data_IF_374025222905
#
_entry.id   IF_374025222905
#
_cell.length_a   1.000
_cell.length_b   1.000
_cell.length_c   1.000
_cell.angle_alpha   90.00
_cell.angle_beta   90.00
_cell.angle_gamma   90.00
#
_symmetry.space_group_name_H-M   'P 1'
#
loop_
_entity.id
_entity.type
_entity.pdbx_description
1 polymer ?
#
# COMPACT_ATOMS: atom_id res chain seq x y z
N UNK A 1 15.57 -15.23 0.11
CA UNK A 1 17.08 -15.43 0.72
C UNK A 1 17.80 -14.55 0.39
N UNK A 2 17.88 -13.36 1.44
CA UNK A 2 18.84 -12.12 1.01
C UNK A 2 20.45 -12.99 1.04
N UNK A 3 20.75 -12.36 -0.44
CA UNK A 3 22.02 -12.97 -0.89
C UNK A 3 23.10 -11.62 -1.31
N UNK A 4 24.12 -11.35 -0.75
CA UNK A 4 25.48 -10.41 -1.03
C UNK A 4 25.71 -10.71 -2.38
N UNK A 5 25.50 -10.16 -3.64
CA UNK A 5 25.76 -10.43 -4.87
C UNK A 5 27.88 -10.22 -5.20
N UNK A 6 28.55 -10.48 -5.41
CA UNK A 6 29.73 -10.34 -5.95
C UNK A 6 30.29 -8.94 -6.08
N UNK A 7 29.39 -8.01 -6.56
CA UNK A 7 29.49 -6.29 -6.45
C UNK A 7 29.63 -5.90 -5.08
N UNK A 8 29.18 -6.67 -4.01
CA UNK A 8 28.29 -5.83 -2.69
C UNK A 8 26.49 -5.38 -2.52
N UNK A 9 25.91 -5.56 -3.66
CA UNK A 9 25.03 -4.87 -3.87
C UNK A 9 23.91 -6.03 -3.17
N UNK A 10 23.15 -5.58 -1.96
CA UNK A 10 22.28 -6.41 -0.76
C UNK A 10 21.01 -6.43 -1.79
N UNK A 11 21.03 -7.71 -2.21
CA UNK A 11 19.93 -7.89 -2.82
C UNK A 11 18.69 -9.05 -2.01
N UNK A 12 17.54 -8.86 -2.22
CA UNK A 12 16.59 -10.06 -1.94
C UNK A 12 16.04 -10.04 -3.14
N UNK A 13 16.16 -11.73 -3.67
CA UNK A 13 15.52 -12.21 -4.79
C UNK A 13 14.56 -13.72 -4.76
N UNK A 14 14.13 -13.70 -5.84
CA UNK A 14 13.37 -14.86 -5.98
C UNK A 14 13.09 -15.21 -7.08
N UNK A 15 12.50 -16.94 -7.45
CA UNK A 15 12.22 -17.07 -8.71
C UNK A 15 11.10 -17.39 -9.20
N UNK A 16 9.96 -16.71 -8.34
CA UNK A 16 8.18 -16.73 -8.24
C UNK A 16 7.47 -15.78 -8.08
N UNK A 17 6.77 -15.44 -8.24
CA UNK A 17 5.93 -14.03 -8.06
C UNK A 17 5.69 -14.67 -6.63
N UNK A 18 5.18 -13.04 -5.90
CA UNK A 18 4.32 -13.27 -4.70
C UNK A 18 3.35 -14.17 -4.67
N UNK A 19 2.67 -14.73 -3.64
CA UNK A 19 2.17 -15.37 -3.61
C UNK A 19 0.86 -14.67 -2.73
N UNK A 20 1.13 -14.01 -1.52
CA UNK A 20 0.61 -13.31 -0.37
C UNK A 20 1.21 -11.71 -0.13
N UNK A 21 1.10 -11.29 0.89
CA UNK A 21 1.71 -9.63 1.03
C UNK A 21 2.60 -9.82 1.89
N UNK A 22 2.80 -11.21 2.20
CA UNK A 22 3.76 -11.60 3.53
C UNK A 22 5.04 -11.95 2.37
N UNK A 23 4.91 -11.94 0.99
CA UNK A 23 6.05 -12.40 -0.12
C UNK A 23 6.30 -11.18 -0.82
N UNK A 24 5.82 -10.49 -0.75
CA UNK A 24 5.61 -8.96 -1.52
C UNK A 24 6.57 -8.09 -1.01
N UNK A 25 7.46 -7.71 -2.20
CA UNK A 25 8.66 -6.70 -1.69
C UNK A 25 8.25 -4.95 -1.26
N UNK A 26 8.87 -4.69 -0.19
CA UNK A 26 8.31 -3.14 0.18
C UNK A 26 9.13 -2.22 -0.50
N UNK A 27 8.78 -1.22 -0.86
CA UNK A 27 9.62 -0.09 -2.06
C UNK A 27 8.32 1.17 -0.84
N UNK A 28 9.38 2.20 -0.61
CA UNK A 28 8.78 3.64 -0.32
C UNK A 28 9.44 4.77 -0.21
N UNK A 29 8.79 5.60 -0.15
CA UNK A 29 9.66 7.49 0.49
C UNK A 29 9.74 7.48 1.98
N UNK A 30 9.11 7.54 2.32
CA UNK A 30 8.50 7.34 3.63
C UNK A 30 7.35 8.02 3.81
N UNK A 31 6.65 8.41 2.62
CA UNK A 31 4.94 8.96 3.11
C UNK A 31 4.23 7.83 1.75
N UNK A 32 4.48 7.55 0.78
CA UNK A 32 4.23 7.18 -0.33
C UNK A 32 5.15 5.25 -0.32
N UNK A 33 4.16 4.60 -0.01
CA UNK A 33 4.67 2.79 0.09
C UNK A 33 3.57 2.08 -0.69
N UNK A 34 4.53 1.18 -1.42
CA UNK A 34 4.05 -0.14 -2.05
C UNK A 34 4.56 -1.05 -1.86
N UNK A 35 3.73 -2.61 -1.79
CA UNK A 35 3.84 -3.41 -1.74
C UNK A 35 3.74 -4.20 -3.04
N UNK A 36 4.94 -4.71 -3.35
CA UNK A 36 4.90 -4.94 -5.12
C UNK A 36 4.95 -6.51 -5.01
N UNK A 37 3.92 -7.36 -6.18
CA UNK A 37 3.68 -9.10 -6.04
C UNK A 37 5.19 -9.24 -7.31
N UNK A 38 4.82 -8.63 -7.75
CA UNK A 38 5.36 -9.18 -9.16
C UNK A 38 4.91 -10.16 -9.83
N UNK A 39 4.32 -10.40 -10.31
CA UNK A 39 3.44 -11.28 -10.83
C UNK A 39 3.07 -11.05 -12.69
N UNK A 40 4.06 -11.99 -13.85
CA UNK A 40 4.45 -11.51 -15.30
C UNK A 40 3.41 -10.69 -15.62
N UNK A 41 2.59 -11.39 -15.59
CA UNK A 41 0.78 -10.82 -16.14
C UNK A 41 0.29 -10.27 -15.45
N UNK A 42 -0.23 -10.28 -14.43
CA UNK A 42 -0.97 -9.53 -13.13
C UNK A 42 -0.46 -8.90 -12.41
N UNK A 43 0.52 -8.38 -12.56
CA UNK A 43 0.99 -7.33 -11.39
C UNK A 43 0.30 -6.60 -10.33
N UNK A 44 0.15 -6.42 -9.21
CA UNK A 44 -0.55 -5.48 -8.33
C UNK A 44 0.74 -4.93 -7.74
N UNK A 45 0.21 -3.64 -7.24
CA UNK A 45 0.93 -2.75 -6.36
C UNK A 45 -0.07 -2.52 -4.87
N UNK A 46 0.33 -2.89 -3.87
CA UNK A 46 -0.86 -2.43 -2.76
C UNK A 46 -0.47 -1.58 -2.09
N UNK A 47 -0.86 -0.30 -2.21
CA UNK A 47 -0.57 1.49 -2.03
C UNK A 47 -0.69 1.55 -0.65
N UNK A 48 0.08 2.62 -0.29
CA UNK A 48 0.01 3.46 1.13
C UNK A 48 0.54 5.07 1.39
N UNK A 49 -0.14 5.92 2.10
CA UNK A 49 -0.05 6.70 2.25
C UNK A 49 0.22 6.97 4.09
N UNK A 50 0.94 7.35 4.15
CA UNK A 50 1.42 7.67 5.35
C UNK A 50 0.33 8.05 6.62
N UNK A 51 -0.62 9.18 6.27
CA UNK A 51 -1.39 10.02 6.56
C UNK A 51 -2.66 9.68 6.20
N UNK A 52 -2.93 8.21 5.73
CA UNK A 52 -4.39 7.68 5.05
C UNK A 52 -5.04 7.34 6.83
N UNK A 53 -5.72 7.79 7.42
CA UNK A 53 -5.93 6.93 8.93
C UNK A 53 -7.76 7.30 9.07
N UNK A 54 -8.09 6.40 9.76
CA UNK A 54 -9.31 6.25 10.15
C UNK A 54 -9.74 7.64 11.15
N UNK A 55 -11.05 8.07 11.42
CA UNK A 55 -11.71 8.58 12.40
C UNK A 55 -11.31 10.24 11.94
N UNK A 56 -11.33 11.12 12.66
CA UNK A 56 -11.20 12.37 12.63
C UNK A 56 -10.64 13.00 14.01
N UNK A 57 -10.15 14.54 14.58
CA UNK A 57 -9.97 15.38 15.51
C UNK A 57 -10.87 15.03 16.63
N UNK A 58 -10.56 14.47 17.27
CA UNK A 58 -11.55 14.67 18.56
C UNK A 58 -11.15 14.71 20.51
N UNK A 59 -11.51 15.10 21.36
CA UNK A 59 -10.90 14.84 22.39
C UNK A 59 -11.19 13.52 22.81
N UNK A 60 -9.90 12.85 23.21
CA UNK A 60 -10.15 11.41 23.60
C UNK A 60 -9.67 11.17 24.95
N UNK A 61 -9.81 12.40 25.60
CA UNK A 61 -9.66 12.56 27.02
C UNK A 61 -10.72 12.04 28.01
N UNK A 62 -10.23 11.46 29.10
CA UNK A 62 -11.82 10.87 29.51
C UNK A 62 -11.54 11.53 31.30
N UNK A 63 -12.05 12.84 30.81
CA UNK A 63 -12.14 13.67 32.06
C UNK A 63 -13.23 13.66 33.34
N UNK A 64 -13.71 12.36 33.46
CA UNK A 64 -14.06 11.42 34.42
C UNK A 64 -13.05 10.60 35.28
N UNK A 65 -12.19 10.79 34.81
CA UNK A 65 -10.95 9.35 35.45
C UNK A 65 -10.30 10.23 36.83
N UNK A 66 -10.77 11.63 37.01
CA UNK A 66 -9.82 12.44 37.84
C UNK A 66 -9.98 11.64 39.44
N UNK A 67 -11.79 11.60 39.60
CA UNK A 67 -12.24 11.54 40.79
C UNK A 67 -11.99 9.81 41.14
N UNK A 68 -11.19 9.19 40.66
CA UNK A 68 -11.11 7.53 40.85
C UNK A 68 -9.76 7.37 40.75
N UNK A 69 -8.92 8.08 40.79
CA UNK A 69 -7.30 8.34 40.84
C UNK A 69 -6.95 8.05 42.23
N UNK A 70 -7.49 8.52 43.36
CA UNK A 70 -6.91 8.62 44.79
C UNK A 70 -7.49 7.21 44.86
N UNK A 71 -8.89 6.59 44.85
CA UNK A 71 -9.13 5.26 45.62
C UNK A 71 -8.83 3.85 44.70
N UNK A 72 -8.26 4.19 43.62
CA UNK A 72 -7.69 3.49 42.82
C UNK A 72 -5.79 3.17 43.55
N UNK A 73 -5.20 3.97 43.75
CA UNK A 73 -3.79 3.94 44.60
C UNK A 73 -4.27 3.26 46.03
N UNK A 74 -5.13 3.49 46.30
CA UNK A 74 -5.39 3.13 47.82
C UNK A 74 -5.85 1.67 47.87
N UNK A 75 -6.35 1.62 47.19
CA UNK A 75 -6.91 -0.51 46.69
C UNK A 75 -5.38 -1.10 46.34
N UNK A 76 -4.57 -0.34 45.51
CA UNK A 76 -2.84 -1.04 45.06
C UNK A 76 -2.46 -0.80 46.69
N UNK A 77 -2.31 0.06 47.37
CA UNK A 77 -1.62 0.04 48.97
C UNK A 77 -2.27 -0.97 49.70
N UNK A 78 -3.40 -1.24 49.44
CA UNK A 78 -4.12 -2.26 50.43
C UNK A 78 -4.28 -3.88 49.72
N UNK A 79 -2.97 -3.88 48.45
CA UNK A 79 -3.06 -5.24 48.13
C UNK A 79 -4.68 -5.12 47.18
N UNK A 80 -4.83 -4.61 47.32
CA UNK A 80 -6.66 -5.46 46.54
C UNK A 80 -6.44 -4.91 44.78
N UNK A 81 -5.83 -5.78 44.42
CA UNK A 81 -5.05 -5.32 43.02
C UNK A 81 -6.60 -5.67 41.74
N UNK A 82 -7.40 -6.48 41.93
CA UNK A 82 -8.68 -6.71 41.29
C UNK A 82 -9.34 -5.98 41.09
N UNK A 83 -9.58 -5.15 42.93
CA UNK A 83 -10.29 -3.95 42.78
C UNK A 83 -10.47 -3.04 42.23
N UNK A 84 -8.98 -2.76 42.13
CA UNK A 84 -8.25 -1.54 41.86
C UNK A 84 -8.09 -1.38 40.13
N UNK A 85 -7.98 -3.01 39.66
CA UNK A 85 -7.98 -2.79 38.02
C UNK A 85 -9.50 -2.78 37.84
N UNK A 86 -10.39 -3.50 38.59
CA UNK A 86 -12.03 -3.07 37.60
C UNK A 86 -12.00 -1.94 38.56
N UNK A 87 -11.94 -0.89 39.20
CA UNK A 87 -12.10 0.47 39.01
C UNK A 87 -11.40 1.13 37.74
N UNK A 88 -10.24 1.10 37.52
CA UNK A 88 -9.87 1.75 36.23
C UNK A 88 -10.16 1.24 34.89
N UNK A 89 -10.33 -0.35 34.58
CA UNK A 89 -11.32 -0.37 33.44
C UNK A 89 -13.04 -0.09 33.38
N UNK A 90 -13.50 0.25 34.57
CA UNK A 90 -14.57 0.56 34.32
C UNK A 90 -14.86 2.44 34.34
N UNK A 91 -13.52 3.04 34.72
CA UNK A 91 -14.17 4.55 34.94
C UNK A 91 -12.51 5.28 34.30
N UNK A 92 -11.57 4.81 33.87
CA UNK A 92 -10.32 5.60 33.76
C UNK A 92 -9.28 5.35 32.26
N UNK A 93 -10.45 4.58 31.87
CA UNK A 93 -10.00 4.10 30.17
C UNK A 93 -10.71 5.27 29.16
N UNK A 94 -10.20 5.32 27.92
CA UNK A 94 -10.75 6.15 27.12
C UNK A 94 -10.83 5.58 25.67
N UNK A 95 -11.27 6.11 24.79
CA UNK A 95 -11.18 5.45 23.32
C UNK A 95 -10.76 4.74 23.24
N UNK A 96 -10.83 3.42 22.17
CA UNK A 96 -9.46 3.20 21.21
C UNK A 96 -9.00 4.04 20.46
N UNK A 97 -7.50 4.41 19.87
CA UNK A 97 -7.05 4.90 18.64
C UNK A 97 -7.69 4.28 16.96
N UNK A 98 -7.69 5.36 16.80
CA UNK A 98 -7.86 5.31 15.47
C UNK A 98 -6.78 3.99 14.36
N UNK A 99 -7.21 3.81 13.44
CA UNK A 99 -6.83 2.68 12.42
C UNK A 99 -5.70 3.52 10.98
N UNK A 100 -4.69 2.60 10.63
CA UNK A 100 -4.19 3.32 9.80
C UNK A 100 -4.77 2.33 8.48
N UNK A 101 -5.27 3.27 7.32
CA UNK A 101 -6.08 2.73 6.35
C UNK A 101 -4.91 2.39 4.96
N UNK A 102 -5.47 1.59 4.07
CA UNK A 102 -4.66 0.82 2.97
C UNK A 102 -5.38 2.28 1.99
N UNK A 103 -4.43 2.37 1.03
CA UNK A 103 -4.93 3.43 -0.37
C UNK A 103 -5.72 3.11 -1.09
N UNK A 104 -5.23 1.40 -1.70
CA UNK A 104 -5.59 1.01 -2.77
C UNK A 104 -4.94 -0.05 -3.35
N UNK A 105 -4.71 -0.38 -4.31
CA UNK A 105 -4.08 -0.97 -5.23
C UNK A 105 -3.83 -0.17 -6.64
N UNK A 106 -2.71 -0.59 -7.00
CA UNK A 106 -2.16 -0.70 -8.66
C UNK A 106 -1.97 -1.42 -9.22
N UNK A 107 -3.35 -1.72 -10.01
CA UNK A 107 -3.12 -3.42 -10.94
C UNK A 107 -2.94 -2.87 -12.55
N UNK A 108 -2.20 -4.02 -12.96
CA UNK A 108 -1.33 -4.30 -14.44
C UNK A 108 -1.44 -5.49 -14.96
N UNK A 109 -2.64 -5.39 -15.81
CA UNK A 109 -2.92 -6.54 -16.74
C UNK A 109 -2.34 -7.05 -17.96
N UNK A 110 -0.78 -7.24 -18.00
CA UNK A 110 -0.34 -7.68 -19.41
C UNK A 110 -1.39 -8.08 -20.77
N UNK A 111 -1.04 -7.72 -21.82
CA UNK A 111 -2.01 -8.36 -22.59
C UNK A 111 -1.55 -9.69 -23.27
N UNK A 112 -0.44 -10.27 -22.97
CA UNK A 112 0.14 -11.08 -23.53
C UNK A 112 -0.27 -12.04 -23.30
N UNK A 113 -1.19 -12.75 -22.75
CA UNK A 113 -1.86 -14.31 -21.85
C UNK A 113 -1.31 -15.70 -22.65
N UNK A 114 -0.16 -16.12 -22.76
CA UNK A 114 0.36 -17.00 -23.36
C UNK A 114 0.04 -18.11 -22.76
N UNK A 115 -0.53 -19.73 -23.02
CA UNK A 115 -0.67 -20.90 -22.37
C UNK A 115 0.35 -21.09 -21.74
N UNK A 116 1.52 -21.24 -21.98
CA UNK A 116 2.83 -21.30 -21.41
C UNK A 116 3.33 -20.51 -20.34
N UNK A 117 4.08 -20.99 -19.09
CA UNK A 117 4.22 -20.04 -17.92
C UNK A 117 5.47 -19.22 -18.77
N UNK A 118 6.38 -18.12 -18.03
CA UNK A 118 7.13 -17.26 -18.62
C UNK A 118 8.41 -17.89 -18.12
N UNK A 119 9.14 -18.09 -18.86
CA UNK A 119 10.81 -18.48 -18.38
C UNK A 119 11.34 -17.21 -18.17
N UNK A 120 12.84 -18.01 -17.39
CA UNK A 120 13.98 -17.13 -16.71
C UNK A 120 13.44 -15.99 -15.84
N UNK A 121 12.03 -16.18 -15.23
CA UNK A 121 11.66 -15.89 -13.98
C UNK A 121 12.72 -15.36 -13.15
N UNK A 122 12.55 -14.02 -12.91
CA UNK A 122 13.22 -13.58 -11.16
C UNK A 122 12.76 -12.02 -10.99
N UNK A 123 12.07 -11.72 -9.84
CA UNK A 123 11.74 -11.00 -9.33
C UNK A 123 12.78 -10.32 -7.71
N UNK A 124 13.27 -8.77 -7.77
CA UNK A 124 14.38 -8.77 -6.77
C UNK A 124 13.91 -7.34 -6.36
N UNK A 125 14.74 -6.91 -4.92
CA UNK A 125 14.49 -5.90 -4.77
C UNK A 125 16.05 -5.22 -3.94
N UNK A 126 16.80 -4.46 -4.74
CA UNK A 126 18.30 -4.07 -4.43
C UNK A 126 17.79 -2.97 -3.61
N UNK A 127 18.67 -3.43 -2.35
CA UNK A 127 18.73 -2.29 -1.50
C UNK A 127 19.43 -0.93 -1.35
N UNK A 128 20.27 -1.37 -2.36
CA UNK A 128 21.70 -0.20 -2.42
C UNK A 128 20.88 0.78 -3.10
N UNK A 129 19.98 0.95 -3.97
CA UNK A 129 19.72 1.66 -5.31
C UNK A 129 18.04 2.11 -5.00
N UNK A 130 17.45 1.21 -3.76
CA UNK A 130 15.72 1.00 -3.80
C UNK A 130 14.40 0.77 -4.87
N UNK A 131 15.69 -0.33 -5.62
CA UNK A 131 14.75 -0.38 -6.76
C UNK A 131 14.15 -1.97 -6.90
N UNK A 132 13.06 -1.97 -7.07
CA UNK A 132 12.35 -3.30 -7.58
C UNK A 132 12.59 -3.60 -8.81
N UNK A 133 12.58 -4.88 -9.17
CA UNK A 133 12.83 -6.01 -10.90
C UNK A 133 12.49 -6.81 -10.91
N UNK A 134 11.72 -6.87 -11.85
CA UNK A 134 11.22 -8.27 -12.70
C UNK A 134 11.50 -8.21 -13.48
N UNK A 135 12.01 -9.67 -14.38
CA UNK A 135 12.39 -10.09 -15.46
C UNK A 135 11.98 -11.27 -16.06
N UNK A 136 11.58 -11.59 -16.93
CA UNK A 136 11.09 -12.67 -17.49
C UNK A 136 11.17 -12.89 -18.83
N UNK A 137 11.30 -14.06 -19.90
CA UNK A 137 11.42 -14.37 -21.51
C UNK A 137 9.71 -14.95 -21.41
N UNK A 138 8.70 -14.65 -22.32
CA UNK A 138 7.79 -14.99 -22.81
C UNK A 138 7.62 -15.18 -24.87
N UNK A 139 7.80 -16.18 -24.92
CA UNK A 139 7.53 -16.58 -26.53
C UNK A 139 9.12 -16.07 -27.37
N UNK A 140 10.11 -16.00 -26.54
CA UNK A 140 11.45 -15.12 -27.09
C UNK A 140 11.77 -13.51 -27.26
N UNK A 141 10.67 -12.56 -26.27
CA UNK A 141 10.32 -11.61 -25.83
C UNK A 141 11.17 -11.58 -24.48
N UNK A 142 12.02 -10.68 -24.28
CA UNK A 142 12.18 -10.31 -23.26
C UNK A 142 11.59 -9.30 -22.28
N UNK A 143 11.15 -9.21 -21.21
CA UNK A 143 10.23 -8.45 -20.46
C UNK A 143 11.08 -7.91 -19.13
N UNK A 144 11.08 -6.57 -18.64
CA UNK A 144 11.39 -5.75 -17.66
C UNK A 144 10.34 -4.94 -17.24
N UNK A 145 10.55 -4.70 -15.60
CA UNK A 145 9.69 -3.67 -15.09
C UNK A 145 10.70 -3.32 -13.72
N UNK A 146 10.36 -2.01 -13.66
CA UNK A 146 11.52 -1.53 -12.86
C UNK A 146 10.19 -0.38 -12.15
N UNK A 147 10.57 -0.79 -10.56
CA UNK A 147 9.35 -0.30 -9.50
C UNK A 147 10.45 0.44 -8.78
N UNK A 148 10.05 1.92 -8.33
CA UNK A 148 10.76 2.91 -7.25
C UNK A 148 9.41 3.75 -6.64
N UNK A 149 9.43 4.12 -5.82
CA UNK A 149 9.44 5.62 -5.28
C UNK A 149 9.97 6.71 -4.93
N UNK A 150 9.97 7.66 -5.86
CA UNK A 150 11.15 8.48 -5.75
C UNK A 150 10.79 9.42 -4.81
N UNK A 151 12.16 9.69 -3.72
CA UNK A 151 11.81 10.86 -2.96
C UNK A 151 11.73 12.30 -3.03
N UNK A 152 12.47 12.49 -4.44
CA UNK A 152 12.40 13.61 -5.05
C UNK A 152 11.12 14.23 -5.71
N UNK A 153 10.93 13.59 -5.98
CA UNK A 153 9.41 13.22 -7.21
C UNK A 153 8.25 13.31 -6.73
N UNK A 154 8.54 12.65 -5.38
CA UNK A 154 6.92 12.05 -4.47
C UNK A 154 5.93 11.47 -5.45
N UNK A 155 7.07 10.57 -6.17
CA UNK A 155 5.63 9.65 -6.78
C UNK A 155 5.98 8.25 -7.00
N UNK A 156 5.77 7.36 -7.34
CA UNK A 156 5.70 6.16 -7.30
C UNK A 156 5.88 5.91 -9.00
N UNK A 157 6.89 5.42 -9.53
CA UNK A 157 7.24 5.12 -10.96
C UNK A 157 7.55 3.48 -11.16
N UNK A 158 6.62 2.98 -12.08
CA UNK A 158 6.66 2.05 -13.10
C UNK A 158 7.23 2.00 -14.46
N UNK A 159 7.94 1.67 -14.67
CA UNK A 159 8.81 0.88 -16.04
C UNK A 159 8.74 0.02 -16.49
N UNK A 160 8.04 0.00 -17.94
CA UNK A 160 7.56 -1.52 -18.39
C UNK A 160 8.41 -1.56 -19.76
N UNK A 161 9.18 -2.41 -20.31
CA UNK A 161 9.81 -2.76 -21.48
C UNK A 161 9.79 -3.80 -22.12
N UNK A 162 9.63 -4.14 -22.86
CA UNK A 162 9.83 -5.40 -23.95
C UNK A 162 10.96 -5.36 -24.98
N UNK A 163 11.79 -6.32 -25.17
CA UNK A 163 12.88 -6.45 -26.67
C UNK A 163 12.75 -6.32 -27.87
N UNK A 164 11.24 -6.33 -27.60
CA UNK A 164 10.83 -6.66 -29.14
C UNK A 164 9.57 -5.45 -29.23
N UNK A 165 10.03 -4.28 -30.25
CA UNK A 165 8.72 -3.27 -30.51
C UNK A 165 7.29 -3.56 -30.98
N UNK A 166 6.55 -2.93 -30.20
CA UNK A 166 5.16 -3.14 -29.98
C UNK A 166 4.42 -4.39 -29.56
N UNK A 167 5.34 -5.35 -28.58
CA UNK A 167 5.58 -6.52 -28.06
C UNK A 167 4.59 -6.05 -26.41
N UNK A 168 4.24 -5.17 -26.19
CA UNK A 168 3.93 -4.85 -24.72
C UNK A 168 2.81 -3.83 -24.65
N UNK A 169 1.48 -4.77 -24.54
CA UNK A 169 0.44 -4.34 -23.54
C UNK A 169 -0.22 -4.44 -22.61
N UNK A 170 -0.60 -3.35 -21.97
CA UNK A 170 -1.35 -3.55 -20.67
C UNK A 170 -2.78 -2.89 -20.20
N UNK A 171 -3.43 -3.27 -19.50
CA UNK A 171 -4.05 -2.43 -19.38
C UNK A 171 -3.43 -1.83 -17.56
N UNK A 172 -3.85 -0.77 -17.03
CA UNK A 172 -3.82 -0.12 -15.92
C UNK A 172 -4.58 0.36 -14.75
N UNK A 173 -5.35 -0.24 -14.05
CA UNK A 173 -6.27 0.15 -12.96
C UNK A 173 -5.92 0.67 -11.91
N UNK A 174 -7.20 1.04 -10.90
CA UNK A 174 -6.88 1.60 -9.54
C UNK A 174 -8.36 1.29 -8.76
N UNK A 175 -8.15 0.51 -7.87
CA UNK A 175 -9.26 -0.03 -6.68
C UNK A 175 -8.40 0.42 -5.19
N UNK A 176 -9.43 0.33 -4.31
CA UNK A 176 -9.60 0.56 -2.95
C UNK A 176 -10.55 -0.36 -2.48
N UNK A 177 -10.66 -0.33 -1.15
CA UNK A 177 -11.62 -0.84 -0.36
C UNK A 177 -12.74 0.05 0.68
N UNK A 178 -11.85 1.60 0.20
CA UNK A 178 -12.70 2.31 0.76
C UNK A 178 -13.91 2.91 -0.19
N UNK A 179 -14.92 3.45 0.19
CA UNK A 179 -16.18 4.08 -0.90
C UNK A 179 -15.05 4.99 -1.72
N UNK A 180 -15.22 5.06 -3.06
CA UNK A 180 -14.61 6.02 -3.80
C UNK A 180 -15.00 6.34 -5.81
N UNK A 181 -14.60 7.01 -6.53
CA UNK A 181 -15.28 7.76 -7.58
C UNK A 181 -13.38 7.76 -8.83
N UNK A 182 -13.97 6.85 -9.46
CA UNK A 182 -12.97 6.85 -10.95
C UNK A 182 -13.27 8.45 -11.66
N UNK A 183 -12.30 9.04 -12.01
CA UNK A 183 -12.57 10.16 -12.70
C UNK A 183 -11.61 10.12 -14.23
N UNK A 184 -11.52 10.45 -15.14
CA UNK A 184 -10.36 10.74 -15.78
C UNK A 184 -10.01 12.30 -15.82
N UNK A 185 -8.76 12.94 -15.43
CA UNK A 185 -8.33 14.13 -15.61
C UNK A 185 -7.39 14.65 -16.92
N UNK A 186 -7.41 15.87 -17.29
CA UNK A 186 -6.49 16.39 -18.14
C UNK A 186 -5.70 15.78 -18.52
N UNK A 187 -4.79 15.60 -19.67
CA UNK A 187 -3.61 15.42 -19.93
C UNK A 187 -3.40 13.53 -19.54
N UNK A 188 -4.43 12.79 -20.15
CA UNK A 188 -4.69 11.55 -19.92
C UNK A 188 -4.66 11.00 -18.66
N UNK A 189 -4.76 11.36 -17.56
CA UNK A 189 -4.61 10.43 -16.42
C UNK A 189 -5.71 9.65 -15.55
N UNK A 190 -5.63 8.84 -15.28
CA UNK A 190 -7.17 8.11 -14.28
C UNK A 190 -6.68 8.06 -12.93
N UNK A 191 -7.36 9.19 -12.10
CA UNK A 191 -7.57 9.30 -10.68
C UNK A 191 -8.74 8.63 -10.16
N UNK A 192 -8.46 8.16 -9.19
CA UNK A 192 -9.37 7.65 -8.24
C UNK A 192 -9.40 8.47 -6.67
N UNK A 193 -10.66 8.57 -5.83
CA UNK A 193 -10.78 9.34 -5.12
C UNK A 193 -11.73 9.37 -4.33
N UNK A 194 -11.86 9.26 -3.12
CA UNK A 194 -12.47 8.24 -1.95
C UNK A 194 -12.42 9.02 -0.04
N UNK A 195 -13.18 8.44 0.62
CA UNK A 195 -12.85 8.77 2.52
C UNK A 195 -12.85 7.54 2.82
N UNK A 196 -11.74 7.76 4.04
CA UNK A 196 -11.55 7.25 4.99
C UNK A 196 -12.43 7.38 5.71
N UNK A 197 -12.99 5.77 6.54
CA UNK A 197 -13.99 6.18 7.65
C UNK A 197 -13.79 6.45 8.83
N UNK A 198 -15.07 7.07 9.65
CA UNK A 198 -14.97 7.76 10.31
C UNK A 198 -14.59 7.24 11.92
N UNK A 199 -14.70 5.97 12.05
CA UNK A 199 -14.51 4.94 13.19
C UNK A 199 -14.59 3.77 12.55
N UNK A 200 -13.77 2.77 12.47
CA UNK A 200 -12.80 1.55 12.41
C UNK A 200 -13.92 0.38 13.59
N UNK A 201 -13.83 0.61 14.85
CA UNK A 201 -13.95 -0.15 15.84
C UNK A 201 -15.46 0.69 16.54
N UNK A 202 -16.43 0.09 16.99
CA UNK A 202 -16.57 -1.43 16.95
C UNK A 202 -16.87 -1.90 15.65
N UNK A 203 -17.59 -0.75 14.64
CA UNK A 203 -17.71 -1.03 13.36
C UNK A 203 -17.57 0.03 12.22
N UNK A 204 -17.17 -0.51 10.92
CA UNK A 204 -16.62 0.38 10.10
C UNK A 204 -17.73 1.23 9.55
N UNK A 205 -17.52 3.07 10.05
CA UNK A 205 -18.71 3.71 9.36
C UNK A 205 -17.91 4.85 8.31
N UNK A 206 -18.52 5.16 7.81
CA UNK A 206 -18.56 6.02 6.73
C UNK A 206 -19.73 6.84 6.98
N UNK A 207 -19.41 8.19 6.73
CA UNK A 207 -20.30 9.45 7.25
C UNK A 207 -20.18 10.31 5.81
N UNK A 208 -21.08 10.78 5.29
CA UNK A 208 -20.97 11.92 3.99
C UNK A 208 -20.30 12.96 4.43
N UNK A 209 -19.29 13.36 3.43
CA UNK A 209 -18.26 14.80 3.43
C UNK A 209 -17.72 14.52 5.10
N UNK A 210 -17.15 13.67 5.75
CA UNK A 210 -16.60 13.63 6.93
C UNK A 210 -15.25 12.18 6.74
N UNK A 211 -14.41 12.28 7.70
CA UNK A 211 -13.49 11.32 7.16
C UNK A 211 -12.17 11.58 6.63
N UNK A 212 -10.64 11.06 6.15
CA UNK A 212 -9.47 11.95 5.76
C UNK A 212 -9.96 11.72 4.20
N UNK A 213 -10.10 12.74 3.71
CA UNK A 213 -10.10 12.32 1.82
C UNK A 213 -8.73 12.60 1.42
N UNK A 214 -9.08 10.99 0.23
CA UNK A 214 -7.48 10.70 0.19
C UNK A 214 -7.93 10.93 -1.83
N UNK A 215 -6.80 10.83 -2.63
CA UNK A 215 -6.73 10.72 -4.05
C UNK A 215 -5.51 10.24 -4.40
N UNK A 216 -5.67 9.18 -5.54
CA UNK A 216 -4.32 8.39 -6.17
C UNK A 216 -4.61 9.22 -7.64
N UNK A 217 -3.67 9.26 -8.72
CA UNK A 217 -3.75 9.62 -10.50
C UNK A 217 -2.36 8.58 -10.66
N UNK A 218 -2.58 8.01 -11.93
CA UNK A 218 -1.55 7.33 -12.29
C UNK A 218 -2.13 7.99 -14.08
N UNK A 219 -0.55 8.02 -14.46
CA UNK A 219 -0.54 8.40 -16.21
C UNK A 219 0.33 7.83 -16.60
N UNK A 220 0.16 7.46 -18.28
CA UNK A 220 1.89 7.00 -18.81
C UNK A 220 2.46 8.33 -19.38
N UNK A 221 3.54 8.69 -19.02
CA UNK A 221 4.23 9.69 -19.21
C UNK A 221 5.12 9.84 -19.76
N UNK A 222 5.76 8.40 -20.61
CA UNK A 222 6.73 8.34 -22.19
C UNK A 222 5.94 6.69 -22.48
N UNK A 223 6.20 6.72 -23.66
CA UNK A 223 6.06 5.80 -24.35
C UNK A 223 6.67 5.43 -26.00
N UNK A 224 6.52 4.41 -26.61
CA UNK A 224 6.57 4.48 -27.90
C UNK A 224 5.24 3.84 -28.56
N UNK A 225 4.77 3.47 -27.62
CA UNK A 225 3.19 3.65 -28.37
C UNK A 225 2.35 4.14 -28.63
N UNK A 226 1.17 3.75 -27.83
CA UNK A 226 -0.24 4.35 -27.67
C UNK A 226 -0.41 4.51 -26.05
N UNK A 227 -1.14 5.26 -25.44
CA UNK A 227 -1.60 5.11 -24.23
C UNK A 227 -2.95 5.86 -24.50
N UNK A 228 -4.06 5.19 -24.07
CA UNK A 228 -5.56 5.92 -23.91
C UNK A 228 -5.96 5.67 -22.63
N UNK A 229 -6.81 6.73 -22.38
CA UNK A 229 -7.57 6.30 -20.74
C UNK A 229 -8.82 6.28 -20.98
N UNK A 230 -9.76 5.05 -20.44
CA UNK A 230 -10.70 4.68 -20.30
C UNK A 230 -11.48 4.65 -19.19
N UNK A 231 -12.43 4.87 -19.53
CA UNK A 231 -13.44 5.28 -18.33
C UNK A 231 -14.92 4.65 -18.45
#
# INVERSE_FOLDING_TARGET
MLRMNKDGARTLWYKRPALDWNEALPIGNGRIGAMVFGDPRRERLMLNEDTLWSGEPADTNNHGALPHLARCRELIAEGKYWEAQQLAEANMLSVDTEAYQPLGNLLIDVDALLPEAPSGYVRQLDLSQALHTVSYDEDGVAFSRETFVSATEKALVVRLTASRPGALGFTASLETPHPSETSQMEGGSLALSGRAPVSIAPEIVYAPGRGTSFAVAIRVVDTDGRAETGG
#
